data_IF_455856069032
#
_entry.id   IF_455856069032
#
_cell.length_a   1.000
_cell.length_b   1.000
_cell.length_c   1.000
_cell.angle_alpha   90.00
_cell.angle_beta   90.00
_cell.angle_gamma   90.00
#
_symmetry.space_group_name_H-M   'P 1'
#
loop_
_entity.id
_entity.type
_entity.pdbx_description
1 polymer ?
#
# COMPACT_ATOMS: atom_id res chain seq x y z
N UNK A 1 23.46 17.46 -40.98
CA UNK A 1 21.73 17.73 -40.91
C UNK A 1 21.05 16.42 -40.23
N UNK A 2 21.82 15.22 -39.91
CA UNK A 2 21.54 14.30 -39.45
C UNK A 2 21.16 14.60 -38.05
N UNK A 3 22.31 14.65 -37.39
CA UNK A 3 22.23 15.08 -35.80
C UNK A 3 21.15 16.13 -35.63
N UNK A 4 20.95 17.22 -36.58
CA UNK A 4 19.76 17.79 -36.04
C UNK A 4 18.01 17.59 -36.13
N UNK A 5 18.13 16.55 -36.99
CA UNK A 5 16.49 15.38 -36.99
C UNK A 5 16.78 14.65 -35.63
N UNK A 6 17.87 14.10 -35.57
CA UNK A 6 17.85 12.96 -33.85
C UNK A 6 17.37 13.59 -32.72
N UNK A 7 18.09 14.92 -33.02
CA UNK A 7 17.45 16.34 -31.44
C UNK A 7 16.36 16.43 -31.53
N UNK A 8 15.66 16.84 -32.82
CA UNK A 8 14.49 17.08 -32.72
C UNK A 8 13.49 15.90 -32.39
N UNK A 9 14.01 14.62 -33.04
CA UNK A 9 12.73 13.93 -32.86
C UNK A 9 12.91 13.03 -31.31
N UNK A 10 14.08 13.37 -30.46
CA UNK A 10 14.17 13.26 -29.04
C UNK A 10 13.34 14.15 -28.26
N UNK A 11 13.24 15.20 -28.49
CA UNK A 11 12.83 16.47 -28.03
C UNK A 11 10.82 16.08 -28.00
N UNK A 12 11.29 15.59 -29.42
CA UNK A 12 9.01 15.56 -29.92
C UNK A 12 8.81 14.15 -28.99
N UNK A 13 9.23 13.75 -28.62
CA UNK A 13 9.55 11.76 -27.89
C UNK A 13 9.31 12.51 -26.47
N UNK A 14 10.61 13.30 -25.70
CA UNK A 14 9.77 13.82 -24.70
C UNK A 14 8.78 14.75 -24.59
N UNK A 15 8.63 15.53 -25.15
CA UNK A 15 7.14 16.57 -25.27
C UNK A 15 6.10 15.93 -25.39
N UNK A 16 6.19 14.48 -25.83
CA UNK A 16 4.81 13.74 -26.03
C UNK A 16 4.84 12.50 -24.98
N UNK A 17 5.95 12.45 -24.19
CA UNK A 17 5.67 11.42 -22.87
C UNK A 17 4.90 12.35 -21.77
N UNK A 18 5.67 13.58 -21.75
CA UNK A 18 5.12 14.73 -20.83
C UNK A 18 3.75 14.94 -20.91
N UNK A 19 2.99 15.37 -22.24
CA UNK A 19 1.82 15.39 -22.34
C UNK A 19 1.37 14.25 -22.54
N UNK A 20 1.65 12.95 -22.13
CA UNK A 20 0.63 11.98 -21.69
C UNK A 20 0.86 12.12 -20.08
N UNK A 21 1.72 12.16 -19.54
CA UNK A 21 1.97 11.50 -18.29
C UNK A 21 1.12 12.94 -17.45
N UNK A 22 1.15 13.94 -17.82
CA UNK A 22 0.22 15.18 -17.79
C UNK A 22 -1.28 15.01 -18.17
N UNK A 23 -1.38 14.43 -18.76
CA UNK A 23 -3.10 14.04 -18.80
C UNK A 23 -3.56 12.68 -18.64
N UNK A 24 -2.25 12.02 -17.96
CA UNK A 24 -3.21 10.74 -16.94
C UNK A 24 -3.15 11.85 -15.50
N UNK A 25 -2.21 12.68 -15.05
CA UNK A 25 -1.81 13.13 -13.97
C UNK A 25 -3.47 14.39 -13.47
N UNK A 26 -3.96 14.27 -14.54
CA UNK A 26 -4.60 15.69 -14.66
C UNK A 26 -6.64 14.62 -14.73
N UNK A 27 -6.33 13.76 -15.65
CA UNK A 27 -7.29 12.93 -14.86
C UNK A 27 -7.48 12.03 -13.87
N UNK A 28 -6.70 11.49 -13.53
CA UNK A 28 -6.13 11.08 -11.75
C UNK A 28 -6.98 12.63 -10.87
N UNK A 29 -6.83 13.53 -10.93
CA UNK A 29 -7.14 14.95 -10.05
C UNK A 29 -8.26 14.84 -10.47
N UNK A 30 -9.08 14.99 -11.36
CA UNK A 30 -10.87 15.04 -11.69
C UNK A 30 -10.96 13.63 -11.08
N UNK A 31 -11.20 12.39 -11.34
CA UNK A 31 -11.72 11.52 -11.53
C UNK A 31 -11.12 10.25 -10.36
N UNK A 32 -9.99 10.71 -10.24
CA UNK A 32 -9.52 9.71 -8.61
C UNK A 32 -10.33 9.60 -7.54
N UNK A 33 -10.13 8.53 -6.59
CA UNK A 33 -10.70 8.28 -5.44
C UNK A 33 -9.80 9.02 -4.20
N UNK A 34 -10.37 10.40 -4.32
CA UNK A 34 -9.39 11.10 -2.73
C UNK A 34 -10.14 11.29 -1.59
N UNK A 35 -11.39 10.40 -2.08
CA UNK A 35 -11.77 10.48 -0.30
C UNK A 35 -11.80 9.00 0.75
N UNK A 36 -11.00 8.50 -0.25
CA UNK A 36 -10.76 6.80 0.74
C UNK A 36 -10.20 7.09 2.47
N UNK A 37 -10.90 6.79 3.57
CA UNK A 37 -10.60 6.34 4.92
C UNK A 37 -9.44 6.87 4.92
N UNK A 38 -8.51 5.41 4.38
CA UNK A 38 -7.18 5.20 4.51
C UNK A 38 -6.06 5.72 3.83
N UNK A 39 -6.66 6.75 3.49
CA UNK A 39 -6.14 8.27 2.70
C UNK A 39 -5.99 9.71 3.41
N UNK A 40 -6.86 9.61 4.41
CA UNK A 40 -6.98 10.76 4.93
C UNK A 40 -6.13 11.23 6.46
N UNK A 41 -5.56 10.16 7.08
CA UNK A 41 -4.62 9.58 8.08
C UNK A 41 -3.91 8.38 7.75
N UNK A 42 -2.74 8.73 6.82
CA UNK A 42 -1.82 8.24 6.05
C UNK A 42 -0.76 7.83 7.21
N UNK A 43 -1.00 6.19 7.48
CA UNK A 43 0.25 5.67 8.78
C UNK A 43 0.66 4.02 8.18
N UNK A 44 1.93 3.71 8.13
CA UNK A 44 2.10 2.42 8.06
C UNK A 44 0.99 1.11 8.36
N UNK A 45 0.75 1.62 9.48
CA UNK A 45 -0.57 0.49 10.24
C UNK A 45 -2.04 1.02 9.66
N UNK A 46 -2.55 2.22 9.27
CA UNK A 46 -3.63 2.51 8.43
C UNK A 46 -3.69 1.60 6.98
N UNK A 47 -2.51 1.47 6.65
CA UNK A 47 -2.04 1.34 4.59
C UNK A 47 -2.35 0.04 5.57
N UNK A 48 -1.53 -0.71 5.86
CA UNK A 48 -1.28 -2.08 6.32
C UNK A 48 -2.76 -3.18 6.35
N UNK A 49 -3.70 -2.27 7.35
CA UNK A 49 -5.21 -3.20 7.60
C UNK A 49 -5.84 -2.82 6.42
N UNK A 50 -6.09 -1.75 5.35
CA UNK A 50 -6.62 -1.40 4.72
C UNK A 50 -6.53 -2.52 3.49
N UNK A 51 -5.10 -2.38 3.16
CA UNK A 51 -4.80 -3.30 1.80
C UNK A 51 -5.54 -5.21 2.47
N UNK A 52 -5.40 -5.58 3.82
CA UNK A 52 -5.54 -6.77 3.91
C UNK A 52 -7.45 -6.46 3.88
N UNK A 53 -7.96 -5.74 3.84
CA UNK A 53 -9.40 -5.65 3.99
C UNK A 53 -9.90 -5.43 2.33
N UNK A 54 -9.38 -4.98 1.87
CA UNK A 54 -8.91 -4.81 0.49
C UNK A 54 -8.49 -5.99 -0.61
N UNK A 55 -8.09 -6.88 0.14
CA UNK A 55 -7.59 -8.55 -0.32
C UNK A 55 -8.61 -9.15 -1.30
N UNK A 56 -9.52 -9.45 -2.19
CA UNK A 56 -10.73 -10.05 -3.03
C UNK A 56 -11.72 -9.14 -2.71
N UNK A 57 -12.16 -7.74 -1.62
CA UNK A 57 -13.25 -7.22 -1.94
C UNK A 57 -12.92 -5.96 -1.81
N UNK A 58 -14.15 -5.47 -2.27
CA UNK A 58 -14.79 -4.70 -3.33
C UNK A 58 -14.49 -3.08 -2.22
N UNK A 59 -13.88 -1.91 -2.55
CA UNK A 59 -13.63 -1.10 -1.92
C UNK A 59 -15.06 -0.34 -1.36
N UNK A 60 -16.15 -0.47 -1.95
CA UNK A 60 -17.17 0.18 -1.17
C UNK A 60 -17.87 -0.71 -0.02
N UNK A 61 -17.17 -2.23 0.31
CA UNK A 61 -17.50 -2.81 0.99
C UNK A 61 -16.82 -2.72 2.31
N UNK A 62 -15.31 -2.45 1.63
CA UNK A 62 -14.88 -2.26 2.92
C UNK A 62 -14.58 -1.28 3.68
N UNK A 63 -15.07 -0.01 3.18
CA UNK A 63 -14.78 1.90 3.61
C UNK A 63 -15.79 1.42 5.33
N UNK A 64 -17.06 0.74 5.61
CA UNK A 64 -17.64 0.83 6.80
C UNK A 64 -16.65 -0.06 7.75
N UNK A 65 -16.15 -1.27 7.67
CA UNK A 65 -15.38 -1.93 8.32
C UNK A 65 -14.67 -1.67 8.62
N UNK A 66 -13.48 -0.38 7.78
CA UNK A 66 -12.33 -0.15 7.52
C UNK A 66 -12.14 0.93 9.15
N UNK A 67 -13.24 1.93 8.85
CA UNK A 67 -14.07 2.78 10.03
C UNK A 67 -14.14 2.26 10.88
N UNK A 68 -15.01 1.57 11.24
CA UNK A 68 -15.44 1.03 12.68
C UNK A 68 -14.08 -0.08 13.50
N UNK A 69 -12.76 -0.78 12.32
CA UNK A 69 -12.15 -1.28 12.90
C UNK A 69 -10.84 -0.12 13.08
N UNK A 70 -10.55 0.90 12.79
CA UNK A 70 -10.30 1.95 13.20
C UNK A 70 -10.18 2.43 14.15
N UNK A 71 -11.76 2.77 14.52
CA UNK A 71 -12.55 3.34 15.54
C UNK A 71 -11.34 2.80 17.09
N UNK A 72 -12.35 0.82 16.93
CA UNK A 72 -11.81 0.18 17.94
C UNK A 72 -10.34 0.16 17.76
N UNK A 73 -9.23 -0.06 17.37
CA UNK A 73 -8.22 -0.60 17.33
C UNK A 73 -7.48 0.94 16.64
N UNK A 74 -7.27 2.06 16.80
CA UNK A 74 -6.30 3.46 16.50
C UNK A 74 -5.07 2.96 16.13
N UNK A 75 -4.71 2.23 16.44
CA UNK A 75 -3.12 2.38 16.51
C UNK A 75 -2.54 0.46 16.41
N UNK A 76 -1.27 0.39 16.07
CA UNK A 76 -1.10 -1.09 16.38
C UNK A 76 -0.83 -1.69 17.90
N UNK A 77 -0.77 -0.48 18.76
CA UNK A 77 -0.31 -1.10 20.10
C UNK A 77 -1.76 -1.27 20.80
N UNK A 78 -2.73 -1.04 20.24
CA UNK A 78 -4.17 -0.75 20.54
C UNK A 78 -4.34 -2.30 20.21
N UNK A 79 -4.23 -2.89 18.92
CA UNK A 79 -4.49 -4.23 17.90
C UNK A 79 -3.71 -5.44 18.51
N UNK A 80 -2.56 -5.36 19.41
CA UNK A 80 -1.75 -6.27 19.82
C UNK A 80 -2.70 -6.61 20.82
N UNK A 81 -3.00 -5.62 22.15
CA UNK A 81 -4.18 -6.41 23.01
C UNK A 81 -4.97 -7.19 22.55
N UNK A 82 -5.35 -6.83 21.77
CA UNK A 82 -6.66 -7.90 21.24
C UNK A 82 -6.87 -9.49 21.06
N UNK A 83 -7.67 -9.79 21.66
CA UNK A 83 -7.87 -11.31 21.25
C UNK A 83 -8.34 -11.75 19.65
N UNK A 84 -7.78 -12.74 19.64
CA UNK A 84 -8.53 -13.29 18.03
C UNK A 84 -10.03 -13.47 17.97
N UNK A 85 -10.93 -13.53 19.08
CA UNK A 85 -12.28 -13.17 19.02
C UNK A 85 -12.55 -12.24 18.58
N UNK A 86 -12.06 -10.98 19.28
CA UNK A 86 -12.67 -9.76 19.07
C UNK A 86 -12.20 -8.96 17.59
N UNK A 87 -11.22 -9.58 17.19
CA UNK A 87 -10.70 -8.86 15.96
C UNK A 87 -11.84 -9.68 14.71
N UNK A 88 -11.94 -11.23 15.22
CA UNK A 88 -12.68 -11.31 14.53
C UNK A 88 -14.35 -11.18 14.89
N UNK A 89 -14.74 -10.58 15.86
CA UNK A 89 -16.10 -9.93 15.59
C UNK A 89 -16.27 -8.68 14.95
N UNK A 90 -15.45 -8.18 14.96
CA UNK A 90 -14.94 -6.48 13.99
C UNK A 90 -14.96 -7.02 12.43
N UNK A 91 -14.54 -8.24 12.10
CA UNK A 91 -14.62 -8.91 10.70
C UNK A 91 -16.12 -9.57 10.06
N UNK A 92 -16.69 -9.32 11.26
CA UNK A 92 -17.90 -10.05 10.77
C UNK A 92 -18.93 -9.63 9.70
N UNK A 93 -18.90 -10.23 8.57
CA UNK A 93 -19.96 -9.85 7.32
C UNK A 93 -19.00 -9.50 6.63
N UNK A 94 -17.57 -9.28 6.51
CA UNK A 94 -16.65 -8.81 5.55
C UNK A 94 -16.13 -10.39 4.59
N UNK A 95 -16.36 -11.61 5.36
CA UNK A 95 -16.25 -12.22 4.81
C UNK A 95 -14.52 -12.83 4.66
N UNK A 96 -14.03 -14.04 3.99
CA UNK A 96 -12.79 -14.04 4.31
C UNK A 96 -11.78 -14.37 5.36
N UNK A 97 -12.24 -14.93 6.34
CA UNK A 97 -11.96 -14.79 8.22
C UNK A 97 -10.62 -15.15 8.09
N UNK A 98 -9.51 -15.64 7.13
CA UNK A 98 -8.30 -16.40 7.27
C UNK A 98 -7.60 -14.93 7.60
N UNK A 99 -8.27 -13.95 6.81
CA UNK A 99 -7.53 -12.81 6.48
C UNK A 99 -7.15 -11.66 7.90
N UNK A 100 -7.88 -11.90 8.53
CA UNK A 100 -8.59 -11.51 10.14
C UNK A 100 -7.56 -12.16 10.91
N UNK A 101 -7.32 -13.77 11.23
CA UNK A 101 -6.71 -14.68 11.84
C UNK A 101 -5.18 -14.34 11.56
N UNK A 102 -4.93 -13.71 10.17
CA UNK A 102 -3.46 -13.23 9.78
C UNK A 102 -3.11 -12.19 10.36
N UNK A 103 -3.94 -11.20 10.91
CA UNK A 103 -3.61 -10.11 11.45
C UNK A 103 -3.17 -10.51 12.92
N UNK A 104 -4.26 -10.94 13.63
CA UNK A 104 -3.85 -11.60 14.70
C UNK A 104 -2.34 -12.14 14.95
N UNK A 105 -2.71 -12.76 13.90
CA UNK A 105 -1.03 -13.80 13.75
C UNK A 105 0.14 -12.58 13.29
N UNK A 106 0.12 -11.75 12.96
CA UNK A 106 1.00 -11.17 12.95
C UNK A 106 1.27 -10.19 13.47
N UNK A 107 0.51 -9.52 14.41
CA UNK A 107 0.50 -8.90 15.96
C UNK A 107 1.19 -9.72 16.89
N UNK A 108 0.81 -10.62 17.23
CA UNK A 108 1.87 -12.05 17.61
C UNK A 108 3.61 -11.92 17.75
N UNK A 109 3.42 -11.89 16.19
CA UNK A 109 5.14 -11.88 15.34
C UNK A 109 5.69 -10.48 15.52
N UNK A 110 5.02 -9.67 15.71
CA UNK A 110 5.40 -8.31 15.74
C UNK A 110 5.92 -7.74 17.47
N UNK A 111 4.65 -8.13 18.04
CA UNK A 111 5.01 -7.97 18.99
C UNK A 111 6.77 -8.48 20.01
N UNK A 112 6.73 -9.91 19.97
CA UNK A 112 7.76 -10.96 19.85
C UNK A 112 8.99 -10.48 19.14
N UNK A 113 8.92 -10.37 17.97
CA UNK A 113 10.27 -9.98 17.22
C UNK A 113 10.55 -8.72 17.15
N UNK A 114 9.36 -7.75 16.82
CA UNK A 114 9.28 -6.26 16.51
C UNK A 114 9.23 -5.28 17.93
N UNK A 115 9.42 -5.53 18.58
CA UNK A 115 9.23 -4.44 19.73
C UNK A 115 8.35 -3.81 19.71
N UNK A 116 6.98 -4.17 18.96
CA UNK A 116 5.71 -3.98 19.00
C UNK A 116 5.62 -2.40 18.07
N UNK A 117 6.38 -2.43 17.19
CA UNK A 117 6.73 -1.87 15.87
C UNK A 117 6.67 -2.43 14.51
N UNK A 118 5.68 -1.73 13.58
CA UNK A 118 6.06 -2.53 12.51
C UNK A 118 7.19 -2.44 11.39
N UNK A 119 7.47 -3.64 11.07
CA UNK A 119 8.85 -3.82 10.61
C UNK A 119 9.20 -2.66 9.57
N UNK A 120 9.92 -2.18 8.70
CA UNK A 120 10.11 -1.13 7.32
C UNK A 120 11.30 -1.99 6.36
N UNK A 121 11.99 -3.10 7.05
CA UNK A 121 12.90 -4.12 5.68
C UNK A 121 11.61 -5.06 5.23
N UNK A 122 11.83 -4.88 3.48
CA UNK A 122 11.12 -6.16 2.75
C UNK A 122 11.06 -7.28 3.49
N UNK A 123 12.05 -7.75 3.98
CA UNK A 123 12.19 -9.42 4.65
C UNK A 123 11.45 -9.24 6.11
N UNK A 124 11.27 -8.62 6.33
CA UNK A 124 11.08 -9.38 7.71
C UNK A 124 9.29 -8.81 7.59
N UNK A 125 8.95 -7.76 6.52
CA UNK A 125 7.48 -7.66 6.26
C UNK A 125 6.64 -8.55 5.53
N UNK A 126 7.32 -9.24 4.52
CA UNK A 126 7.42 -10.88 4.29
C UNK A 126 7.08 -11.57 5.08
N UNK A 127 7.91 -11.95 6.57
CA UNK A 127 7.78 -12.75 6.85
C UNK A 127 6.65 -12.86 8.02
N UNK A 128 5.71 -11.61 7.84
CA UNK A 128 4.71 -11.58 8.34
C UNK A 128 3.48 -12.03 8.22
N UNK A 129 2.41 -13.14 8.52
CA UNK A 129 1.76 -13.65 8.29
C UNK A 129 0.44 -13.01 7.06
N UNK A 130 0.15 -13.62 6.63
CA UNK A 130 -0.94 -12.74 5.51
C UNK A 130 -0.09 -11.33 4.65
N UNK A 131 1.23 -11.07 4.89
CA UNK A 131 1.63 -10.22 4.43
C UNK A 131 2.61 -10.82 2.94
N UNK A 132 1.85 -10.43 1.58
CA UNK A 132 2.65 -11.30 0.29
C UNK A 132 3.70 -10.21 -0.04
N UNK A 133 4.75 -10.56 -1.09
CA UNK A 133 5.96 -9.26 -1.44
C UNK A 133 4.85 -8.15 -1.88
N UNK A 134 3.62 -8.44 -3.04
CA UNK A 134 2.87 -7.56 -3.88
C UNK A 134 2.18 -6.50 -2.37
N UNK A 135 2.11 -7.26 -1.25
CA UNK A 135 1.47 -5.89 0.02
C UNK A 135 2.98 -5.38 0.08
N UNK A 136 3.89 -6.22 0.11
CA UNK A 136 5.40 -5.56 1.13
C UNK A 136 6.20 -4.21 -0.15
N UNK A 137 5.68 -4.53 -1.53
CA UNK A 137 5.63 -3.33 -2.69
C UNK A 137 5.51 -1.99 -2.34
N UNK A 138 3.75 -1.93 -1.67
CA UNK A 138 3.06 -0.65 -1.28
C UNK A 138 3.33 -0.12 0.03
N UNK A 139 4.64 -0.94 0.56
CA UNK A 139 5.31 -0.08 1.56
C UNK A 139 6.69 0.64 1.15
N UNK A 140 7.34 -0.03 0.54
CA UNK A 140 8.67 -0.46 0.39
C UNK A 140 9.30 0.29 -0.91
N UNK A 141 8.47 0.60 -2.04
CA UNK A 141 8.69 0.55 -3.68
C UNK A 141 8.70 1.88 -3.50
N UNK A 142 9.56 2.72 -3.94
CA UNK A 142 9.40 4.04 -4.42
C UNK A 142 8.57 3.94 -5.63
N UNK A 143 7.38 5.03 -5.69
CA UNK A 143 6.58 5.45 -6.71
C UNK A 143 7.20 5.47 -7.88
N UNK A 144 6.62 4.61 -8.94
CA UNK A 144 7.46 4.66 -10.27
C UNK A 144 8.19 6.59 -10.59
N UNK A 145 7.46 7.44 -9.92
CA UNK A 145 7.52 8.80 -9.74
C UNK A 145 8.80 9.32 -8.83
N UNK A 146 9.54 8.09 -8.15
CA UNK A 146 10.56 8.21 -7.51
C UNK A 146 11.88 7.97 -7.93
N UNK A 147 11.80 7.06 -9.22
CA UNK A 147 12.98 6.36 -9.82
C UNK A 147 13.58 7.25 -10.75
N UNK A 148 13.72 8.67 -10.44
CA UNK A 148 14.89 9.01 -11.15
C UNK A 148 16.34 8.77 -10.62
N UNK A 149 16.95 7.26 -10.59
CA UNK A 149 17.58 6.82 -9.81
C UNK A 149 17.78 5.54 -9.86
N UNK A 150 16.98 4.91 -11.10
CA UNK A 150 17.87 3.96 -11.48
C UNK A 150 19.12 4.20 -12.26
N UNK A 151 19.81 4.16 -11.94
CA UNK A 151 20.78 3.99 -12.90
C UNK A 151 20.59 2.20 -13.64
N UNK A 152 20.51 2.22 -14.52
CA UNK A 152 21.15 1.01 -15.15
C UNK A 152 22.47 0.55 -14.95
N UNK A 153 22.79 -0.95 -14.68
CA UNK A 153 24.10 -1.42 -14.32
C UNK A 153 25.01 -0.73 -15.99
N UNK A 154 26.01 -0.34 -16.38
CA UNK A 154 26.75 -0.06 -17.70
C UNK A 154 27.45 -1.81 -17.61
N UNK A 155 26.88 -2.23 -18.61
CA UNK A 155 27.44 -4.00 -18.87
C UNK A 155 28.90 -2.78 -19.35
N UNK A 156 30.17 -3.74 -18.86
CA UNK A 156 31.52 -3.81 -19.22
C UNK A 156 31.67 -4.92 -20.23
#
# INVERSE_FOLDING_TARGET
MLLTKMVQLNQKKISSMNSFSNRIVNWYKKNGRHNLPWRKNISPYSVWISEIMLQQTQVKTVIPYFNKFIEKYPNLETLIQASEDEILAQWSGLGFYRRAKNIYKACRVISENFNNKLPTNINDLESLPGIGRSTCLLYTSPSPRDRTRSRMPSSA
#
